data_IF_276200211793
#
_entry.id   IF_276200211793
#
_cell.length_a   1.000
_cell.length_b   1.000
_cell.length_c   1.000
_cell.angle_alpha   90.00
_cell.angle_beta   90.00
_cell.angle_gamma   90.00
#
_symmetry.space_group_name_H-M   'P 1'
#
loop_
_entity.id
_entity.type
_entity.pdbx_description
1 polymer ?
#
# COMPACT_ATOMS: atom_id res chain seq x y z
N UNK A 1 2.68 29.17 87.30
CA UNK A 1 2.53 29.96 86.85
C UNK A 1 1.41 30.56 85.70
N UNK A 2 0.60 30.44 85.35
CA UNK A 2 -0.44 30.91 84.52
C UNK A 2 0.00 31.73 83.81
N UNK A 3 -0.56 31.83 82.55
CA UNK A 3 -0.99 33.30 81.35
C UNK A 3 -0.75 32.59 80.14
N UNK A 4 -2.28 31.68 79.39
CA UNK A 4 -3.00 32.88 78.65
C UNK A 4 -2.48 33.78 77.66
N UNK A 5 -3.28 33.01 76.45
CA UNK A 5 -4.23 33.92 75.71
C UNK A 5 -3.50 34.65 74.55
N UNK A 6 -3.69 33.81 73.37
CA UNK A 6 -3.93 34.79 71.72
C UNK A 6 -4.42 33.72 70.85
N UNK A 7 -5.87 34.38 71.01
CA UNK A 7 -6.78 34.24 69.72
C UNK A 7 -5.98 33.31 68.48
N UNK A 8 -6.91 31.99 67.74
CA UNK A 8 -8.27 32.33 66.85
C UNK A 8 -7.80 32.82 65.76
N UNK A 9 -7.83 31.84 64.55
CA UNK A 9 -8.40 31.88 63.60
C UNK A 9 -8.01 32.57 62.62
N UNK A 10 -7.51 31.64 61.06
CA UNK A 10 -7.40 31.71 59.83
C UNK A 10 -7.44 30.54 59.26
N UNK A 11 -8.81 29.83 58.92
CA UNK A 11 -9.21 29.76 57.96
C UNK A 11 -8.52 29.00 56.04
N UNK A 12 -9.11 28.35 55.55
CA UNK A 12 -8.87 28.01 54.32
C UNK A 12 -7.96 27.18 53.72
N UNK A 13 -7.05 26.20 53.57
CA UNK A 13 -7.17 25.89 52.52
C UNK A 13 -7.41 24.15 52.12
N UNK A 14 -8.31 23.36 51.68
CA UNK A 14 -8.83 22.67 50.38
C UNK A 14 -7.46 22.18 49.21
N UNK A 15 -7.22 21.28 49.36
CA UNK A 15 -6.77 20.59 47.76
C UNK A 15 -5.87 20.71 47.62
N UNK A 16 -4.50 20.35 47.32
CA UNK A 16 -4.18 19.32 46.34
C UNK A 16 -2.79 18.81 46.36
N UNK A 17 -3.19 17.57 46.70
CA UNK A 17 -1.90 16.20 46.72
C UNK A 17 -2.47 14.79 46.14
N UNK A 18 -3.47 14.84 46.00
CA UNK A 18 -3.77 13.08 45.48
C UNK A 18 -3.82 12.75 44.17
N UNK A 19 -3.23 13.88 42.97
CA UNK A 19 -3.18 13.67 41.61
C UNK A 19 -1.68 13.33 41.11
N UNK A 20 -0.78 13.71 41.96
CA UNK A 20 0.70 13.43 41.65
C UNK A 20 0.75 11.89 41.85
N UNK A 21 0.18 11.61 42.57
CA UNK A 21 0.87 10.02 42.65
C UNK A 21 0.34 9.22 41.64
N UNK A 22 -0.92 9.03 41.31
CA UNK A 22 -1.60 8.87 40.08
C UNK A 22 -1.32 8.93 38.69
N UNK A 23 -0.47 9.74 38.65
CA UNK A 23 -0.21 10.55 37.45
C UNK A 23 1.48 9.89 37.49
N UNK A 24 2.18 9.96 37.90
CA UNK A 24 3.37 8.50 37.88
C UNK A 24 3.26 7.00 37.59
N UNK A 25 2.24 6.71 37.76
CA UNK A 25 2.09 5.31 37.41
C UNK A 25 1.67 5.01 36.08
N UNK A 26 0.76 6.13 35.70
CA UNK A 26 0.01 5.91 34.21
C UNK A 26 0.62 6.25 32.92
N UNK A 27 1.63 6.93 33.43
CA UNK A 27 3.36 7.75 32.44
C UNK A 27 3.65 6.82 32.14
N UNK A 28 4.11 5.88 33.24
CA UNK A 28 5.19 4.09 33.21
C UNK A 28 4.85 3.13 32.28
N UNK A 29 3.59 3.14 32.38
CA UNK A 29 3.03 2.15 31.51
C UNK A 29 2.67 2.72 30.04
N UNK A 30 2.05 4.12 30.21
CA UNK A 30 2.31 4.65 28.53
C UNK A 30 3.48 4.52 28.00
N UNK A 31 4.75 4.81 28.74
CA UNK A 31 5.95 5.45 27.94
C UNK A 31 6.51 3.68 27.67
N UNK A 32 6.12 2.69 28.62
CA UNK A 32 6.91 0.82 28.05
C UNK A 32 5.78 0.31 27.23
N UNK A 33 4.84 0.85 26.81
CA UNK A 33 4.02 0.29 25.74
C UNK A 33 4.36 1.05 24.40
N UNK A 34 4.51 2.11 24.30
CA UNK A 34 5.40 3.24 23.08
C UNK A 34 6.48 2.56 23.03
N UNK A 35 7.69 2.05 23.72
CA UNK A 35 8.73 1.66 23.15
C UNK A 35 8.42 0.57 22.97
N UNK A 36 8.15 -0.73 23.47
CA UNK A 36 7.34 -2.16 22.64
C UNK A 36 6.78 -1.84 21.04
N UNK A 37 6.16 -0.83 20.92
CA UNK A 37 5.68 -0.88 19.74
C UNK A 37 6.60 -0.38 18.78
N UNK A 38 7.55 0.76 19.01
CA UNK A 38 8.82 1.35 17.62
C UNK A 38 9.54 0.08 17.61
N UNK A 39 9.74 -1.31 18.67
CA UNK A 39 10.77 -2.19 18.23
C UNK A 39 9.77 -3.32 17.29
N UNK A 40 9.21 -2.95 17.10
CA UNK A 40 9.12 -4.48 16.09
C UNK A 40 9.74 -4.49 15.01
N UNK A 41 10.85 -5.27 14.40
CA UNK A 41 11.81 -5.51 13.82
C UNK A 41 11.03 -5.58 11.91
N UNK A 42 10.72 -4.60 11.34
CA UNK A 42 10.48 -4.87 10.03
C UNK A 42 11.32 -5.29 8.95
N UNK A 43 12.21 -6.22 9.74
CA UNK A 43 13.02 -7.59 9.13
C UNK A 43 12.08 -8.16 8.21
N UNK A 44 11.50 -7.55 7.15
CA UNK A 44 11.17 -8.72 5.81
C UNK A 44 12.61 -9.38 5.26
N UNK A 45 13.14 -10.12 5.50
CA UNK A 45 14.13 -11.03 5.23
C UNK A 45 13.61 -11.01 3.41
N UNK A 46 14.57 -10.88 2.96
CA UNK A 46 14.32 -11.05 1.20
C UNK A 46 14.60 -12.54 1.21
N UNK A 47 13.41 -13.05 0.73
CA UNK A 47 13.83 -14.68 0.11
C UNK A 47 13.96 -14.58 -1.07
N UNK A 48 15.44 -15.66 -0.80
CA UNK A 48 16.04 -16.11 -2.21
C UNK A 48 15.55 -16.82 -2.94
N UNK A 49 15.14 -17.32 -4.08
CA UNK A 49 14.61 -18.04 -5.50
C UNK A 49 14.96 -19.37 -5.03
N UNK A 50 16.16 -19.86 -4.86
CA UNK A 50 16.36 -21.13 -3.95
C UNK A 50 15.04 -21.30 -3.10
N UNK A 51 14.90 -20.48 -1.95
CA UNK A 51 14.02 -20.82 -0.67
C UNK A 51 12.93 -21.31 -0.74
N UNK A 52 12.02 -20.64 -2.19
CA UNK A 52 10.89 -21.06 -2.00
C UNK A 52 10.96 -22.59 -2.77
N UNK A 53 9.47 -22.99 -2.75
CA UNK A 53 9.60 -24.63 -2.50
C UNK A 53 8.99 -25.24 -4.16
N UNK A 54 8.88 -26.32 -4.63
CA UNK A 54 9.14 -26.57 -5.85
C UNK A 54 7.86 -25.92 -6.44
N UNK A 55 6.61 -25.94 -5.95
CA UNK A 55 5.31 -25.76 -6.58
C UNK A 55 5.46 -24.15 -6.83
N UNK A 56 5.87 -23.66 -5.80
CA UNK A 56 6.05 -21.81 -5.51
C UNK A 56 6.86 -21.56 -6.91
N UNK A 57 8.13 -22.02 -6.80
CA UNK A 57 9.08 -22.09 -8.14
C UNK A 57 8.02 -22.23 -9.65
N UNK A 58 7.45 -23.55 -9.55
CA UNK A 58 7.00 -23.63 -10.93
C UNK A 58 6.25 -22.72 -11.00
N UNK A 59 5.13 -22.22 -10.32
CA UNK A 59 4.24 -21.44 -10.56
C UNK A 59 4.32 -19.73 -10.83
N UNK A 60 5.32 -19.70 -10.19
CA UNK A 60 6.33 -18.17 -10.27
C UNK A 60 7.29 -18.09 -11.44
N UNK A 61 7.47 -19.02 -11.90
CA UNK A 61 8.73 -18.90 -13.14
C UNK A 61 8.96 -18.17 -13.98
N UNK A 62 8.34 -17.71 -14.37
CA UNK A 62 8.32 -16.13 -15.36
C UNK A 62 8.90 -14.93 -14.42
N UNK A 63 8.95 -15.28 -13.25
CA UNK A 63 9.76 -13.64 -12.64
C UNK A 63 10.94 -14.33 -11.80
N UNK A 64 11.54 -15.56 -12.35
CA UNK A 64 12.69 -15.96 -11.79
C UNK A 64 13.55 -14.91 -12.08
N UNK A 65 14.02 -14.41 -13.32
CA UNK A 65 15.48 -13.44 -13.60
C UNK A 65 15.10 -11.89 -13.02
N UNK A 66 13.76 -11.80 -12.55
CA UNK A 66 13.79 -10.86 -12.07
C UNK A 66 13.38 -10.66 -10.77
N UNK A 67 13.55 -11.71 -9.92
CA UNK A 67 12.80 -12.19 -8.44
C UNK A 67 14.07 -11.32 -7.42
N UNK A 68 15.15 -11.23 -7.72
CA UNK A 68 16.14 -10.81 -7.21
C UNK A 68 16.03 -9.42 -6.92
N UNK A 69 15.59 -7.92 -8.37
CA UNK A 69 15.24 -7.17 -8.44
C UNK A 69 13.61 -6.23 -7.63
N UNK A 70 12.91 -7.72 -6.96
CA UNK A 70 11.75 -6.87 -6.23
C UNK A 70 12.26 -6.70 -5.31
N UNK A 71 11.43 -6.02 -4.34
CA UNK A 71 11.26 -5.23 -3.50
C UNK A 71 11.09 -6.27 -2.66
N UNK A 72 11.22 -6.67 -0.67
CA UNK A 72 10.85 -8.19 -0.20
C UNK A 72 9.15 -7.94 -0.26
N UNK A 73 8.92 -6.86 0.10
CA UNK A 73 7.75 -6.82 -0.03
C UNK A 73 6.64 -7.30 -1.45
N UNK A 74 6.99 -7.24 -2.14
CA UNK A 74 6.51 -7.76 -3.45
C UNK A 74 6.79 -9.32 -3.74
N UNK A 75 8.25 -9.62 -3.19
CA UNK A 75 8.64 -10.74 -3.28
C UNK A 75 7.60 -11.94 -1.92
N UNK A 76 7.21 -11.16 -1.53
CA UNK A 76 6.24 -11.87 -0.02
C UNK A 76 4.43 -11.66 -0.56
N UNK A 77 3.99 -10.52 -1.65
CA UNK A 77 2.99 -10.72 -2.18
C UNK A 77 3.13 -11.89 -3.09
N UNK A 78 3.89 -12.04 -3.81
CA UNK A 78 3.99 -13.30 -5.22
C UNK A 78 4.26 -14.36 -4.35
N UNK A 79 4.84 -14.50 -3.32
CA UNK A 79 4.75 -16.32 -2.02
C UNK A 79 3.42 -16.43 -2.20
N UNK A 80 2.61 -15.13 -1.44
CA UNK A 80 0.97 -15.31 -0.73
C UNK A 80 0.24 -15.66 -1.91
N UNK A 81 0.40 -15.03 -3.20
CA UNK A 81 -0.23 -15.47 -4.48
C UNK A 81 -0.05 -17.04 -5.09
N UNK A 82 1.22 -17.44 -5.19
CA UNK A 82 1.84 -18.62 -5.51
C UNK A 82 0.80 -19.73 -4.35
N UNK A 83 0.70 -19.43 -2.89
CA UNK A 83 -0.13 -20.12 -1.87
C UNK A 83 -1.47 -20.27 -2.11
N UNK A 84 -2.14 -19.33 -2.85
CA UNK A 84 -3.65 -19.56 -2.92
C UNK A 84 -3.70 -19.56 -4.49
N UNK A 85 -2.47 -20.15 -5.54
CA UNK A 85 -2.63 -20.66 -6.67
C UNK A 85 -3.79 -22.26 -6.66
N UNK A 86 -3.38 -23.13 -6.27
CA UNK A 86 -4.32 -24.49 -6.10
C UNK A 86 -5.73 -24.39 -6.11
N UNK A 87 -6.14 -23.04 -4.89
CA UNK A 87 -7.32 -22.74 -4.65
C UNK A 87 -8.23 -22.23 -5.65
N UNK A 88 -7.22 -21.78 -7.13
CA UNK A 88 -8.17 -20.82 -7.76
C UNK A 88 -8.71 -21.53 -8.93
N UNK A 89 -9.77 -20.56 -9.55
CA UNK A 89 -10.65 -21.08 -10.84
C UNK A 89 -9.46 -21.27 -11.85
N UNK A 90 -9.64 -22.21 -13.34
CA UNK A 90 -8.66 -22.46 -14.07
C UNK A 90 -9.20 -20.81 -15.01
N UNK A 91 -9.71 -20.10 -14.97
CA UNK A 91 -10.28 -19.07 -15.72
C UNK A 91 -8.88 -17.93 -14.88
N UNK A 92 -8.97 -17.97 -13.55
CA UNK A 92 -8.10 -17.18 -12.75
C UNK A 92 -6.80 -17.42 -12.83
N UNK A 93 -6.29 -18.97 -12.91
CA UNK A 93 -5.17 -19.48 -12.99
C UNK A 93 -4.64 -18.63 -14.32
N UNK A 94 -5.58 -18.72 -15.75
CA UNK A 94 -4.94 -18.63 -16.40
C UNK A 94 -4.55 -17.01 -16.55
N UNK A 95 -5.54 -16.07 -16.13
CA UNK A 95 -5.17 -14.71 -15.92
C UNK A 95 -4.08 -14.35 -15.43
N UNK A 96 -3.98 -14.98 -14.16
CA UNK A 96 -2.54 -14.74 -13.29
C UNK A 96 -1.38 -15.39 -14.39
N UNK A 97 -1.40 -16.17 -15.03
CA UNK A 97 -0.05 -16.38 -16.14
C UNK A 97 0.15 -15.61 -16.72
N UNK A 98 -0.95 -15.41 -17.45
CA UNK A 98 -0.69 -14.41 -18.72
C UNK A 98 -0.34 -12.75 -18.12
N UNK A 99 -1.11 -12.78 -17.03
CA UNK A 99 0.03 -11.25 -16.28
C UNK A 99 0.70 -11.27 -16.16
N UNK A 100 1.44 -12.51 -15.30
CA UNK A 100 2.43 -12.59 -14.94
C UNK A 100 3.40 -12.70 -16.03
N UNK A 101 3.41 -13.30 -16.75
CA UNK A 101 4.16 -13.76 -18.26
C UNK A 101 4.85 -11.53 -18.69
N UNK A 102 3.26 -11.32 -18.73
CA UNK A 102 3.40 -9.86 -19.34
C UNK A 102 3.96 -9.08 -18.80
N UNK A 103 4.34 -8.95 -17.45
CA UNK A 103 4.72 -8.22 -16.68
C UNK A 103 6.40 -8.61 -16.30
N UNK A 104 6.34 -9.94 -16.49
CA UNK A 104 8.16 -10.09 -16.91
C UNK A 104 8.74 -10.23 -17.72
N UNK A 105 8.36 -9.81 -18.75
CA UNK A 105 8.51 -9.00 -20.11
C UNK A 105 8.22 -7.97 -20.51
N UNK A 106 8.45 -6.99 -18.83
CA UNK A 106 8.43 -5.80 -19.30
C UNK A 106 9.96 -5.40 -18.61
N UNK A 107 10.92 -4.74 -20.09
CA UNK A 107 12.24 -4.11 -19.31
C UNK A 107 11.89 -3.16 -18.34
N UNK A 108 12.64 -2.58 -17.51
CA UNK A 108 13.27 -1.67 -16.27
C UNK A 108 12.47 0.16 -16.88
N UNK A 109 12.91 0.08 -17.94
CA UNK A 109 12.54 1.06 -19.10
C UNK A 109 10.89 1.00 -19.28
N UNK A 110 10.26 0.03 -19.83
CA UNK A 110 9.16 -0.19 -19.61
C UNK A 110 8.06 0.06 -17.99
N UNK A 111 8.99 -0.35 -17.45
CA UNK A 111 8.42 -0.60 -16.04
C UNK A 111 8.31 0.67 -15.02
N UNK A 112 9.56 1.46 -15.09
CA UNK A 112 9.40 2.95 -15.26
C UNK A 112 8.02 3.97 -16.16
N UNK A 113 8.34 4.12 -17.50
CA UNK A 113 6.90 4.20 -18.18
C UNK A 113 5.28 4.13 -17.86
N UNK A 114 5.28 2.63 -16.91
CA UNK A 114 4.37 1.98 -16.41
C UNK A 114 4.26 2.98 -15.10
N UNK A 115 4.84 2.91 -14.04
CA UNK A 115 5.26 4.09 -13.31
C UNK A 115 4.79 5.44 -13.18
N UNK A 116 5.24 5.83 -14.29
CA UNK A 116 5.00 7.68 -14.59
C UNK A 116 3.72 7.40 -15.04
N UNK A 117 3.27 6.58 -16.08
CA UNK A 117 1.72 6.97 -16.56
C UNK A 117 0.37 6.90 -14.94
N UNK A 118 0.96 5.83 -14.32
CA UNK A 118 0.14 5.82 -12.81
C UNK A 118 0.12 6.96 -12.07
N UNK A 119 0.98 7.62 -11.74
CA UNK A 119 1.38 8.43 -11.15
C UNK A 119 0.57 9.87 -11.94
N UNK A 120 0.75 10.12 -12.81
CA UNK A 120 0.02 11.35 -13.62
C UNK A 120 -1.44 10.53 -13.69
N UNK A 121 -2.32 8.97 -13.64
CA UNK A 121 -3.10 8.99 -13.28
C UNK A 121 -4.09 9.34 -11.74
N UNK A 122 -3.06 9.54 -10.70
CA UNK A 122 -3.44 9.89 -9.79
C UNK A 122 -3.55 11.22 -9.45
N UNK A 123 -3.01 11.99 -10.25
CA UNK A 123 -3.21 13.52 -10.37
C UNK A 123 -4.91 13.69 -11.30
N UNK A 124 -5.39 13.05 -11.68
CA UNK A 124 -6.58 13.37 -12.26
C UNK A 124 -7.67 13.06 -11.19
N UNK A 125 -8.26 14.63 -11.17
CA UNK A 125 -9.04 15.00 -10.32
C UNK A 125 -10.49 13.84 -10.75
N UNK A 126 -11.30 13.20 -9.83
CA UNK A 126 -12.91 12.13 -9.79
C UNK A 126 -13.89 13.17 -10.72
N UNK A 127 -13.72 14.63 -10.51
CA UNK A 127 -14.26 15.08 -11.16
C UNK A 127 -14.20 15.48 -13.16
N UNK A 128 -12.42 15.32 -13.18
CA UNK A 128 -12.17 15.32 -14.67
C UNK A 128 -12.11 13.87 -14.86
N UNK A 129 -12.32 12.92 -14.17
CA UNK A 129 -12.61 11.46 -14.97
C UNK A 129 -13.77 11.48 -15.69
N UNK A 130 -15.20 12.05 -14.67
CA UNK A 130 -16.46 11.77 -14.67
C UNK A 130 -16.92 12.47 -16.14
N UNK A 131 -16.39 14.14 -16.23
CA UNK A 131 -16.35 14.49 -17.43
C UNK A 131 -16.07 14.12 -18.73
N UNK A 132 -15.08 13.52 -18.28
CA UNK A 132 -14.32 13.09 -19.78
C UNK A 132 -15.09 11.33 -20.34
N UNK A 133 -15.88 10.83 -18.98
CA UNK A 133 -16.51 10.06 -19.83
C UNK A 133 -17.47 10.12 -20.11
N UNK A 134 -18.63 11.34 -19.73
CA UNK A 134 -19.68 11.96 -20.21
C UNK A 134 -18.96 12.18 -21.58
N UNK A 135 -17.96 13.10 -21.53
CA UNK A 135 -17.71 13.50 -23.38
C UNK A 135 -17.68 11.88 -23.81
N UNK A 136 -17.06 11.39 -23.49
CA UNK A 136 -16.90 9.66 -24.59
C UNK A 136 -18.17 9.08 -24.56
N UNK A 137 -19.01 9.12 -23.86
CA UNK A 137 -20.49 8.77 -24.13
C UNK A 137 -21.28 9.64 -25.42
N UNK A 138 -20.86 10.76 -25.28
CA UNK A 138 -21.30 11.79 -26.06
C UNK A 138 -20.99 11.42 -27.89
N UNK A 139 -19.92 10.97 -27.84
CA UNK A 139 -19.36 10.53 -29.47
C UNK A 139 -20.34 9.66 -29.72
N UNK A 140 -19.76 10.45 -31.48
CA UNK A 140 -20.41 9.76 -31.85
C UNK A 140 -20.08 7.45 -32.36
N UNK A 141 -20.57 6.97 -32.68
CA UNK A 141 -20.32 5.29 -33.16
C UNK A 141 -18.97 5.28 -33.99
N UNK A 142 -19.44 6.76 -35.05
CA UNK A 142 -18.43 6.42 -35.64
C UNK A 142 -16.61 6.80 -35.45
N UNK A 143 -17.03 8.26 -34.28
CA UNK A 143 -15.85 8.63 -33.55
C UNK A 143 -15.14 7.85 -32.63
N UNK A 144 -16.26 6.54 -31.91
CA UNK A 144 -15.82 5.59 -30.63
C UNK A 144 -15.36 4.53 -31.68
N UNK A 145 -15.45 4.35 -33.13
CA UNK A 145 -14.89 3.40 -34.13
C UNK A 145 -13.08 3.97 -34.47
N UNK A 146 -12.91 5.34 -34.64
CA UNK A 146 -11.83 5.97 -35.03
C UNK A 146 -10.84 5.79 -33.53
N UNK A 147 -11.61 6.57 -32.41
CA UNK A 147 -10.48 5.92 -31.38
C UNK A 147 -10.11 4.75 -31.12
N UNK A 148 -11.22 3.69 -31.10
CA UNK A 148 -10.44 2.35 -31.08
C UNK A 148 -9.53 1.88 -32.11
N UNK A 149 -9.66 2.08 -33.38
CA UNK A 149 -9.06 2.02 -34.31
C UNK A 149 -6.90 2.84 -33.98
N UNK A 150 -7.61 4.07 -33.21
CA UNK A 150 -6.38 4.78 -33.05
C UNK A 150 -5.73 4.40 -32.32
N UNK A 151 -6.04 3.53 -31.33
CA UNK A 151 -5.30 2.84 -30.34
C UNK A 151 -4.78 1.42 -30.73
N UNK A 152 -5.68 0.96 -31.71
CA UNK A 152 -5.10 -0.28 -31.89
C UNK A 152 -3.75 -0.18 -33.33
N UNK A 153 -3.68 1.16 -33.85
CA UNK A 153 -2.70 1.54 -34.69
C UNK A 153 -1.45 1.58 -34.02
N UNK A 154 -1.36 2.48 -32.56
CA UNK A 154 -0.67 2.49 -31.81
C UNK A 154 0.20 1.41 -30.94
N UNK A 155 0.14 -0.18 -31.07
CA UNK A 155 0.58 -1.03 -30.76
C UNK A 155 1.99 -1.48 -30.52
N UNK A 156 2.47 -0.25 -29.89
CA UNK A 156 3.52 -0.99 -28.55
C UNK A 156 2.30 -1.17 -27.63
N UNK A 157 2.56 -2.08 -26.51
CA UNK A 157 1.70 -2.53 -25.57
C UNK A 157 2.50 -1.76 -24.69
N UNK A 158 2.15 -0.45 -24.00
CA UNK A 158 2.78 -0.11 -23.10
C UNK A 158 2.30 -0.59 -21.77
N UNK A 159 2.68 -1.22 -21.16
CA UNK A 159 2.22 -1.69 -20.07
C UNK A 159 1.12 -0.63 -18.64
N UNK A 160 0.98 0.63 -19.33
CA UNK A 160 -0.35 1.67 -19.12
C UNK A 160 -0.40 2.29 -19.82
N UNK A 161 -1.31 1.89 -20.59
CA UNK A 161 -2.25 2.90 -21.55
C UNK A 161 -3.26 3.25 -20.32
N UNK A 162 -3.11 4.35 -20.01
CA UNK A 162 -4.16 5.22 -19.66
C UNK A 162 -4.96 5.93 -20.68
N UNK A 163 -5.58 6.42 -20.78
CA UNK A 163 -6.25 7.47 -21.86
C UNK A 163 -5.93 8.90 -21.03
N UNK A 164 -5.21 9.76 -21.97
CA UNK A 164 -4.75 10.86 -21.57
C UNK A 164 -6.23 11.57 -21.73
N UNK A 165 -7.03 12.14 -20.37
CA UNK A 165 -7.89 12.88 -21.00
C UNK A 165 -7.47 14.14 -20.64
N UNK A 166 -7.50 14.78 -22.20
CA UNK A 166 -7.22 16.96 -22.75
C UNK A 166 -8.10 17.08 -21.73
#
# INVERSE_FOLDING_TARGET
MSFSSFFRSFSNMKCQNRYICLSRCLIAHITVFLVIFLAYPLVANAQNWSALNEDQRLILAPLEEDWSSLTVARQKKWVDVANRYPSMSDTEKSTLQSRMSEWASLSTHERQRARDNYLRTLNISAEKKAAAWESYQQLSAEDKKLLAQKRAQTTKPSAVTSPTLK
#
